data_IF_459491443602
#
_entry.id   IF_459491443602
#
_cell.length_a   1.000
_cell.length_b   1.000
_cell.length_c   1.000
_cell.angle_alpha   90.00
_cell.angle_beta   90.00
_cell.angle_gamma   90.00
#
_symmetry.space_group_name_H-M   'P 1'
#
loop_
_entity.id
_entity.type
_entity.pdbx_description
1 polymer ?
#
# COMPACT_ATOMS: atom_id res chain seq x y z
N UNK A 1 5.44 7.96 14.90
CA UNK A 1 5.47 8.35 13.61
C UNK A 1 4.83 6.60 13.45
N UNK A 2 4.46 7.03 12.42
CA UNK A 2 2.67 6.17 12.60
C UNK A 2 3.49 4.45 12.38
N UNK A 3 2.39 3.23 12.99
CA UNK A 3 2.36 2.25 13.05
C UNK A 3 1.17 1.41 12.32
N UNK A 4 0.60 1.75 11.39
CA UNK A 4 -0.38 1.37 11.06
C UNK A 4 -0.84 0.28 10.57
N UNK A 5 0.35 -1.04 10.67
CA UNK A 5 0.72 -2.43 10.13
C UNK A 5 0.96 -2.78 11.08
N UNK A 6 1.62 -2.73 11.93
CA UNK A 6 1.74 -3.21 13.21
C UNK A 6 1.15 -3.89 13.95
N UNK A 7 1.15 -5.56 14.07
CA UNK A 7 -0.11 -6.23 14.85
C UNK A 7 -1.50 -6.66 14.26
N UNK A 8 -1.25 -6.46 12.70
CA UNK A 8 -2.49 -6.91 11.83
C UNK A 8 -2.32 -8.31 11.44
N UNK A 9 -3.03 -9.42 11.91
CA UNK A 9 -2.84 -10.79 11.62
C UNK A 9 -3.25 -11.06 10.16
N UNK A 10 -4.00 -9.89 9.32
CA UNK A 10 -4.62 -10.28 7.85
C UNK A 10 -3.82 -9.20 6.79
N UNK A 11 -2.38 -8.81 7.63
CA UNK A 11 -1.48 -8.14 7.04
C UNK A 11 -0.06 -8.90 6.44
N UNK A 12 -0.61 -9.43 5.00
CA UNK A 12 1.17 -10.29 4.13
C UNK A 12 1.89 -9.34 3.64
N UNK A 13 3.05 -8.65 4.05
CA UNK A 13 3.94 -8.41 3.64
C UNK A 13 4.99 -9.13 2.76
N UNK A 14 5.59 -8.57 1.47
CA UNK A 14 5.49 -9.04 0.24
C UNK A 14 7.14 -8.13 0.34
N UNK A 15 8.08 -8.32 -0.01
CA UNK A 15 9.58 -7.72 -0.31
C UNK A 15 9.49 -6.60 0.97
N UNK A 16 9.03 -6.57 2.00
CA UNK A 16 8.72 -5.48 3.15
C UNK A 16 8.44 -5.78 4.38
N UNK A 17 8.63 -4.92 5.65
CA UNK A 17 8.15 -5.43 6.44
C UNK A 17 7.87 -4.60 7.47
N UNK A 18 7.32 -4.97 8.98
CA UNK A 18 6.40 -4.09 9.89
C UNK A 18 7.41 -2.64 10.38
N UNK A 19 8.54 -2.71 10.14
CA UNK A 19 9.53 -2.03 10.09
C UNK A 19 9.76 -1.21 8.89
N UNK A 20 9.10 -1.08 8.24
CA UNK A 20 9.34 -0.84 6.38
C UNK A 20 8.92 0.92 7.28
N UNK A 21 10.46 1.54 7.17
CA UNK A 21 10.44 3.20 7.50
C UNK A 21 9.59 3.55 6.29
N UNK A 22 8.60 4.43 6.60
CA UNK A 22 7.88 5.45 5.62
C UNK A 22 7.82 6.51 6.22
N UNK A 23 7.73 7.20 4.89
CA UNK A 23 7.88 9.43 5.00
C UNK A 23 6.89 9.90 5.67
N UNK A 24 5.65 9.23 4.80
CA UNK A 24 4.65 9.73 4.89
C UNK A 24 3.28 8.11 4.27
N UNK A 25 2.00 8.21 4.68
CA UNK A 25 0.94 7.81 4.35
C UNK A 25 0.40 8.29 3.24
N UNK A 26 -0.25 7.88 2.02
CA UNK A 26 -0.91 8.15 0.69
C UNK A 26 -1.92 7.48 0.84
N UNK A 27 -3.26 7.88 0.61
CA UNK A 27 -4.33 6.93 -0.77
C UNK A 27 -4.48 8.05 -1.99
N UNK A 28 -3.81 9.24 -2.26
CA UNK A 28 -3.85 9.67 -3.41
C UNK A 28 -2.89 9.39 -4.44
N UNK A 29 -2.74 8.59 -5.44
CA UNK A 29 -1.61 8.54 -5.90
C UNK A 29 -1.01 9.58 -6.59
N UNK A 30 -1.47 10.78 -6.66
CA UNK A 30 -0.92 12.06 -7.34
C UNK A 30 -0.12 12.43 -6.60
N UNK A 31 0.05 12.21 -5.00
CA UNK A 31 1.02 12.85 -4.02
C UNK A 31 1.84 11.43 -3.70
N UNK A 32 2.31 10.48 -4.43
CA UNK A 32 2.75 9.49 -4.27
C UNK A 32 4.33 10.18 -4.71
N UNK A 33 5.34 9.75 -3.39
CA UNK A 33 6.73 10.34 -3.86
C UNK A 33 8.01 8.69 -3.17
N UNK A 34 9.16 9.41 -3.43
CA UNK A 34 10.30 8.50 -2.74
C UNK A 34 9.95 8.39 -1.25
N UNK A 35 9.60 7.16 -1.04
CA UNK A 35 9.77 6.68 0.77
C UNK A 35 8.23 6.51 1.37
N UNK A 36 6.83 6.68 0.43
CA UNK A 36 5.55 6.90 0.54
C UNK A 36 5.28 5.81 0.68
N UNK A 37 4.39 5.10 1.46
CA UNK A 37 3.34 4.06 1.87
C UNK A 37 2.02 4.55 1.17
N UNK A 38 2.21 3.96 -0.44
CA UNK A 38 0.79 4.00 -0.62
C UNK A 38 -0.21 2.94 -0.35
N UNK A 39 -1.43 3.55 0.04
CA UNK A 39 -2.79 2.62 0.15
C UNK A 39 -3.90 2.63 -1.06
N UNK A 40 -3.87 1.16 -1.62
CA UNK A 40 -4.95 1.23 -2.47
C UNK A 40 -6.40 1.13 -2.02
N UNK A 41 -7.23 1.87 -1.78
CA UNK A 41 -8.55 1.83 -1.64
C UNK A 41 -9.29 1.32 -2.07
N UNK A 42 -9.95 0.34 -2.04
CA UNK A 42 -10.93 -0.42 -3.07
C UNK A 42 -12.48 0.50 -2.57
N UNK A 43 -13.17 1.03 -3.72
CA UNK A 43 -14.89 1.19 -3.57
C UNK A 43 -14.71 2.54 -3.80
N UNK A 44 -13.91 3.07 -3.50
CA UNK A 44 -13.69 4.80 -4.22
C UNK A 44 -14.24 4.66 -5.32
N UNK A 45 -14.71 6.52 -5.71
CA UNK A 45 -14.85 6.35 -7.33
C UNK A 45 -13.80 6.00 -8.40
N UNK A 46 -12.51 5.83 -7.79
CA UNK A 46 -11.44 5.34 -8.32
C UNK A 46 -11.08 3.88 -7.96
N UNK A 47 -10.93 2.93 -8.43
CA UNK A 47 -10.01 1.97 -8.08
C UNK A 47 -8.35 2.20 -7.53
N UNK A 48 -7.96 2.36 -6.80
CA UNK A 48 -6.44 2.47 -6.40
C UNK A 48 -5.75 1.82 -6.75
N UNK A 49 -6.10 0.30 -7.19
CA UNK A 49 -4.91 -0.37 -7.17
C UNK A 49 -4.80 -0.71 -8.75
N UNK A 50 -5.24 0.14 -9.58
CA UNK A 50 -5.14 0.48 -10.82
C UNK A 50 -3.30 1.24 -10.87
N UNK A 51 -2.89 2.40 -9.81
CA UNK A 51 -1.91 2.71 -9.87
C UNK A 51 -1.05 2.41 -9.25
N UNK A 52 -1.15 1.33 -8.34
CA UNK A 52 0.45 0.44 -7.94
C UNK A 52 1.41 0.11 -8.78
N UNK A 53 1.82 0.19 -10.28
CA UNK A 53 3.01 -0.31 -10.71
C UNK A 53 3.37 1.59 -10.83
N UNK A 54 2.48 2.06 -11.38
CA UNK A 54 3.00 4.01 -11.30
C UNK A 54 3.56 4.51 -10.52
N UNK A 55 2.47 4.23 -8.69
CA UNK A 55 3.80 4.70 -7.70
C UNK A 55 4.57 4.02 -7.18
N UNK A 56 5.12 2.45 -7.51
CA UNK A 56 5.89 1.98 -7.46
C UNK A 56 7.24 2.06 -8.19
N UNK A 57 6.91 3.01 -9.27
CA UNK A 57 7.96 2.91 -10.42
C UNK A 57 8.08 5.03 -10.07
N UNK A 58 7.90 5.28 -8.87
CA UNK A 58 8.06 6.78 -8.77
C UNK A 58 8.25 6.82 -7.27
N UNK A 59 9.18 5.41 -6.85
CA UNK A 59 10.00 5.65 -5.29
C UNK A 59 8.72 5.47 -4.27
N UNK A 60 7.96 4.33 -4.46
CA UNK A 60 7.27 4.06 -3.38
C UNK A 60 7.71 3.21 -2.67
N UNK A 61 8.01 3.15 -0.96
CA UNK A 61 8.65 2.37 0.04
C UNK A 61 7.90 1.08 -0.16
N UNK A 62 6.55 1.18 -0.38
CA UNK A 62 5.95 0.13 -0.33
C UNK A 62 4.48 0.53 -0.61
N UNK A 63 3.06 -0.47 -1.07
CA UNK A 63 2.25 -0.01 -1.50
C UNK A 63 1.08 -1.17 -0.69
N UNK A 64 0.07 -0.71 -0.11
CA UNK A 64 -1.24 -1.63 0.67
C UNK A 64 -2.08 -1.78 -0.35
N UNK A 65 -2.46 -3.56 -0.53
CA UNK A 65 -2.92 -3.68 -1.73
C UNK A 65 -4.28 -4.60 -1.14
N UNK A 66 -5.25 -4.71 -1.30
CA UNK A 66 -6.43 -5.73 -1.42
C UNK A 66 -6.31 -6.58 -1.45
N UNK A 67 -6.76 -7.80 -1.14
CA UNK A 67 -6.45 -8.96 -1.27
C UNK A 67 -7.52 -9.88 -2.52
N UNK A 68 -6.66 -10.40 -3.41
CA UNK A 68 -7.81 -10.34 -5.14
C UNK A 68 -8.50 -9.36 -5.52
N UNK A 69 -7.76 -8.16 -5.58
CA UNK A 69 -8.10 -7.06 -6.73
C UNK A 69 -7.33 -6.90 -7.68
N UNK A 70 -6.15 -7.35 -7.49
CA UNK A 70 -4.74 -7.28 -8.70
C UNK A 70 -3.62 -8.57 -8.68
N UNK A 71 -3.37 -9.10 -9.45
CA UNK A 71 -2.16 -9.61 -8.95
C UNK A 71 -0.55 -9.22 -8.01
N UNK A 72 -0.29 -9.77 -7.79
CA UNK A 72 0.97 -9.37 -7.50
C UNK A 72 1.93 -8.53 -7.83
N UNK A 73 1.98 -7.44 -7.60
CA UNK A 73 2.88 -6.21 -7.77
C UNK A 73 4.70 -6.51 -7.88
N UNK A 74 5.22 -6.54 -8.75
CA UNK A 74 6.91 -6.71 -8.31
C UNK A 74 7.67 -5.98 -7.41
N UNK A 75 7.25 -5.16 -7.36
CA UNK A 75 7.84 -4.21 -6.32
C UNK A 75 7.11 -4.65 -4.48
N UNK A 76 7.75 -4.20 -3.42
CA UNK A 76 7.40 -4.31 -2.23
C UNK A 76 5.84 -3.98 -2.34
N UNK A 77 4.61 -4.86 -1.26
CA UNK A 77 3.65 -4.38 -1.12
C UNK A 77 3.09 -5.34 0.05
N UNK A 78 2.17 -4.99 1.18
CA UNK A 78 1.59 -5.23 1.57
C UNK A 78 0.28 -5.55 1.02
N UNK A 79 -0.72 -7.00 1.43
CA UNK A 79 -2.07 -7.42 0.99
C UNK A 79 -2.39 -6.98 2.53
N UNK A 80 -3.90 -6.73 2.62
CA UNK A 80 -5.19 -7.06 3.43
C UNK A 80 -6.22 -7.14 2.93
N UNK A 81 -7.24 -8.25 3.75
CA UNK A 81 -8.03 -8.56 3.41
C UNK A 81 -9.06 -7.53 3.35
N UNK A 82 -9.15 -6.52 3.80
CA UNK A 82 -9.51 -5.34 3.84
C UNK A 82 -9.32 -4.15 3.90
N UNK A 83 -9.32 -2.83 2.98
CA UNK A 83 -7.96 -1.65 2.78
C UNK A 83 -8.86 -0.17 3.50
N UNK A 84 -10.43 -0.59 3.52
CA UNK A 84 -10.96 0.63 4.97
C UNK A 84 -10.52 -0.03 6.16
N UNK A 85 -10.42 -0.93 6.56
CA UNK A 85 -10.13 -1.26 7.91
C UNK A 85 -8.38 -0.71 8.57
N UNK A 86 -7.94 0.02 7.37
CA UNK A 86 -6.35 0.21 8.01
C UNK A 86 -6.13 1.66 7.65
N UNK A 87 -7.96 2.81 7.34
CA UNK A 87 -8.35 4.20 7.76
C UNK A 87 -8.65 4.04 9.01
#
# INVERSE_FOLDING_TARGET
MGDVLRGRDDARYVGCGPDTGFARLVADSRKVGPGALFVALAGGAHDGHGFVDEVLARGAAAVVIQRGRIAAPAGPHVWLDDTWAAL
#
